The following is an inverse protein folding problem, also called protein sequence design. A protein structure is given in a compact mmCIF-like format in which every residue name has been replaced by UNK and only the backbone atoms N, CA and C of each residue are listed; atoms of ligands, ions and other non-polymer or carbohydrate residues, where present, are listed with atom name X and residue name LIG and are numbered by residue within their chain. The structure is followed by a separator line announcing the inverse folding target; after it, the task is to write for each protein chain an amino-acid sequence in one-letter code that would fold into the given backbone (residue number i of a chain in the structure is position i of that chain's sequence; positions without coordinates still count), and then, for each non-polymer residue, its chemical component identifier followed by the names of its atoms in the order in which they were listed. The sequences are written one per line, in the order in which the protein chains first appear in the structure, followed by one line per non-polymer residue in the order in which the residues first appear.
data_IF_113611878818
#
_entry.id   IF_113611878818
#
_cell.length_a   1.000
_cell.length_b   1.000
_cell.length_c   1.000
_cell.angle_alpha   90.00
_cell.angle_beta   90.00
_cell.angle_gamma   90.00
#
_symmetry.space_group_name_H-M   'P 1'
#
loop_
_entity.id
_entity.type
_entity.pdbx_description
1 polymer ?
#
# COMPACT_ATOMS: atom_id res chain seq x y z
N UNK A 1 -27.51 3.33 0.40
CA UNK A 1 -26.17 3.51 -0.86
C UNK A 1 -24.89 4.20 -0.18
N UNK A 2 -24.16 3.43 0.59
CA UNK A 2 -22.98 3.42 1.00
C UNK A 2 -22.19 4.41 0.13
N UNK A 3 -22.26 6.12 0.40
CA UNK A 3 -21.36 6.86 -0.06
C UNK A 3 -19.61 6.81 0.00
N UNK A 4 -19.23 6.36 -1.34
CA UNK A 4 -18.48 6.38 -2.15
C UNK A 4 -17.56 7.44 -1.47
N UNK A 5 -16.94 7.48 -0.65
CA UNK A 5 -16.08 8.91 -0.23
C UNK A 5 -14.47 8.85 -1.17
N UNK A 6 -14.76 10.29 -1.59
CA UNK A 6 -13.80 10.75 -2.30
C UNK A 6 -12.27 10.62 -1.97
N UNK A 7 -12.13 10.31 -0.65
CA UNK A 7 -10.91 10.17 -0.40
C UNK A 7 -10.40 9.16 0.05
N UNK A 8 -10.33 8.56 -0.37
CA UNK A 8 -10.01 6.58 -0.59
C UNK A 8 -10.14 6.33 0.68
N UNK A 9 -10.80 6.31 1.90
CA UNK A 9 -11.31 5.96 2.96
C UNK A 9 -12.67 5.28 2.52
N UNK A 10 -12.34 3.70 3.26
CA UNK A 10 -13.21 2.33 3.09
C UNK A 10 -12.76 1.38 3.51
N UNK A 11 -13.97 0.67 3.34
CA UNK A 11 -13.29 -0.35 4.80
C UNK A 11 -12.66 -1.51 3.36
N UNK A 12 -11.15 -1.40 3.89
CA UNK A 12 -9.78 -2.00 3.45
C UNK A 12 -9.74 -3.59 3.78
N UNK A 13 -9.73 -4.50 2.98
CA UNK A 13 -8.89 -6.02 3.52
C UNK A 13 -7.72 -6.16 2.86
N UNK A 14 -6.75 -6.81 3.86
CA UNK A 14 -5.29 -7.35 3.70
C UNK A 14 -5.76 -8.95 3.47
N UNK A 15 -4.35 -9.52 2.65
CA UNK A 15 -4.54 -10.35 2.37
C UNK A 15 -2.62 -10.61 2.89
N UNK A 16 -2.14 -11.88 3.22
CA UNK A 16 -0.51 -12.27 3.06
C UNK A 16 -0.31 -13.82 2.47
N UNK A 17 0.00 -13.92 1.14
CA UNK A 17 0.56 -15.04 0.72
C UNK A 17 1.53 -15.52 1.56
N UNK A 18 1.70 -15.97 2.70
CA UNK A 18 3.08 -16.80 3.21
C UNK A 18 3.73 -17.02 2.12
N UNK A 19 3.42 -18.19 1.35
CA UNK A 19 4.51 -19.12 -0.18
C UNK A 19 5.30 -17.47 -0.51
N UNK A 20 4.48 -16.85 -1.42
CA UNK A 20 5.09 -15.93 -2.60
C UNK A 20 5.57 -14.94 -1.63
N UNK A 21 5.39 -14.73 -0.17
CA UNK A 21 5.57 -13.30 0.06
C UNK A 21 5.18 -12.28 -0.06
N UNK A 22 3.69 -12.68 -0.09
CA UNK A 22 3.08 -11.43 -1.03
C UNK A 22 1.74 -10.77 -0.11
N UNK A 23 2.17 -9.24 0.24
CA UNK A 23 1.20 -8.41 0.99
C UNK A 23 0.33 -7.67 0.59
N UNK A 24 -0.96 -8.18 0.08
CA UNK A 24 -1.69 -7.52 -0.50
C UNK A 24 -2.77 -6.56 0.46
N UNK A 25 -2.89 -5.31 0.09
CA UNK A 25 -4.20 -4.38 0.61
C UNK A 25 -5.09 -3.88 0.00
N UNK A 26 -6.37 -3.62 -0.04
CA UNK A 26 -7.09 -3.01 -1.16
C UNK A 26 -8.26 -3.04 -0.21
N UNK A 27 -8.63 -1.56 -1.27
CA UNK A 27 -10.35 -1.15 -0.31
C UNK A 27 -11.60 -1.94 -1.56
N UNK A 28 -12.45 -2.35 -0.34
CA UNK A 28 -13.34 -2.96 -0.94
C UNK A 28 -14.65 -2.04 -1.93
N UNK A 29 -14.97 -2.75 -2.66
CA UNK A 29 -16.84 -2.02 -3.32
C UNK A 29 -15.77 -1.12 -4.65
N UNK A 30 -14.83 -1.15 -4.79
CA UNK A 30 -14.41 -0.27 -5.66
C UNK A 30 -13.89 -0.82 -7.36
N UNK A 31 -14.10 -0.19 -8.36
CA UNK A 31 -13.53 -0.94 -9.65
C UNK A 31 -12.18 -0.75 -10.23
N UNK A 32 -11.57 -2.07 -10.82
CA UNK A 32 -10.62 -1.63 -10.85
C UNK A 32 -10.50 -1.18 -12.19
N UNK A 33 -8.76 -0.63 -12.43
CA UNK A 33 -8.99 -0.01 -14.35
C UNK A 33 -7.47 -0.41 -14.54
N UNK A 34 -6.54 -0.11 -13.95
CA UNK A 34 -5.08 -0.51 -14.24
C UNK A 34 -4.50 -0.65 -13.26
N UNK A 35 -3.18 -0.73 -13.04
CA UNK A 35 -2.15 -1.21 -12.02
C UNK A 35 -0.56 -0.45 -12.50
N UNK A 36 -0.25 0.11 -11.17
CA UNK A 36 1.73 0.82 -12.01
C UNK A 36 2.23 -0.68 -11.11
N UNK A 37 3.17 -0.77 -11.70
CA UNK A 37 4.56 -1.47 -10.80
C UNK A 37 5.43 -0.55 -10.33
N UNK A 38 6.18 -0.78 -9.41
CA UNK A 38 7.20 0.34 -8.58
C UNK A 38 8.24 -1.02 -8.21
N UNK A 39 9.42 -1.51 -8.72
CA UNK A 39 10.24 -2.65 -8.26
C UNK A 39 9.14 -3.71 -7.76
N UNK A 40 9.63 -3.84 -6.60
CA UNK A 40 8.67 -4.74 -5.48
C UNK A 40 6.99 -4.45 -4.63
N UNK A 41 6.79 -2.95 -5.72
CA UNK A 41 5.77 -2.83 -5.14
C UNK A 41 4.42 -2.91 -6.68
N UNK A 42 3.43 -2.83 -6.75
CA UNK A 42 2.44 -2.62 -7.43
C UNK A 42 1.05 -2.26 -6.83
N UNK A 43 0.60 -0.94 -7.53
CA UNK A 43 -0.37 0.11 -6.96
C UNK A 43 -1.52 -0.15 -8.04
N UNK A 44 -2.76 -0.97 -7.45
CA UNK A 44 -4.09 -0.92 -8.26
C UNK A 44 -5.14 0.74 -8.17
N UNK A 45 -5.49 1.01 -9.34
CA UNK A 45 -5.96 2.29 -9.69
C UNK A 45 -7.22 1.97 -10.56
N UNK A 46 -8.33 2.78 -9.62
CA UNK A 46 -9.72 2.69 -10.49
C UNK A 46 -10.36 3.48 -11.62
N UNK A 47 -11.41 3.72 -12.16
CA UNK A 47 -11.59 4.24 -13.43
C UNK A 47 -12.15 5.66 -12.61
N UNK A 48 -11.58 6.09 -11.48
CA UNK A 48 -12.00 7.72 -10.87
C UNK A 48 -10.58 7.78 -10.73
N UNK A 49 -9.25 7.61 -11.26
CA UNK A 49 -8.21 7.49 -10.76
C UNK A 49 -7.47 7.46 -9.24
N UNK A 50 -8.42 7.30 -8.03
CA UNK A 50 -8.32 6.81 -6.62
C UNK A 50 -7.20 5.48 -7.04
N UNK A 51 -6.22 5.11 -5.93
CA UNK A 51 -5.53 4.34 -5.15
C UNK A 51 -6.48 3.62 -4.70
N UNK A 52 -6.73 2.01 -5.22
CA UNK A 52 -7.41 0.89 -4.74
C UNK A 52 -6.86 -0.16 -3.94
N UNK A 53 -6.04 -0.10 -4.42
CA UNK A 53 -4.66 -1.43 -3.72
C UNK A 53 -3.29 -1.11 -3.87
N UNK A 54 -2.46 -2.24 -3.00
CA UNK A 54 -1.37 -1.98 -2.84
C UNK A 54 -0.52 -3.82 -2.80
N UNK A 55 -0.03 -4.13 -3.86
CA UNK A 55 0.61 -5.35 -3.95
C UNK A 55 2.31 -5.41 -3.02
N UNK A 56 2.90 -5.79 -2.20
CA UNK A 56 3.99 -5.63 -1.85
C UNK A 56 4.96 -6.58 -1.87
N UNK A 57 5.37 -6.95 -2.83
CA UNK A 57 6.84 -8.64 -2.69
C UNK A 57 7.86 -8.31 -1.66
N UNK A 58 8.04 -9.00 -1.46
CA UNK A 58 9.03 -9.53 -0.19
C UNK A 58 8.91 -8.63 0.99
N UNK A 59 7.74 -8.78 0.95
CA UNK A 59 7.09 -7.75 2.72
C UNK A 59 8.31 -8.13 3.52
N UNK A 60 8.26 -9.05 3.82
CA UNK A 60 9.21 -9.89 5.02
C UNK A 60 10.56 -9.26 4.84
N UNK A 61 11.14 -9.00 3.91
CA UNK A 61 12.32 -8.32 3.53
C UNK A 61 12.20 -6.96 3.78
N UNK A 62 10.97 -6.49 3.40
CA UNK A 62 10.80 -4.86 2.95
C UNK A 62 10.43 -4.27 4.39
N UNK A 63 9.46 -5.09 5.36
CA UNK A 63 9.51 -4.59 6.50
C UNK A 63 10.53 -4.69 7.31
N UNK A 64 10.96 -5.42 7.48
CA UNK A 64 12.45 -6.64 8.32
C UNK A 64 11.17 -7.56 9.52
N UNK A 65 10.36 -7.72 8.95
CA UNK A 65 9.11 -8.75 10.30
C UNK A 65 9.65 -10.45 9.52
N UNK A 66 8.88 -11.12 10.46
CA UNK A 66 8.74 -12.06 9.97
C UNK A 66 7.41 -12.82 8.89
N UNK A 67 7.71 -13.44 8.35
CA UNK A 67 6.40 -13.78 7.73
C UNK A 67 5.56 -14.49 8.39
N UNK A 68 5.23 -15.05 9.83
CA UNK A 68 4.49 -15.21 10.95
C UNK A 68 3.84 -14.05 11.14
N UNK A 69 4.52 -13.07 11.21
CA UNK A 69 3.81 -11.66 11.83
C UNK A 69 2.95 -10.84 10.66
N UNK A 70 3.18 -11.11 9.40
CA UNK A 70 2.60 -10.59 8.29
C UNK A 70 1.35 -11.18 7.72
N UNK A 71 1.44 -12.60 8.39
CA UNK A 71 0.34 -13.55 8.51
C UNK A 71 -0.95 -12.56 9.24
N UNK A 72 -1.16 -11.89 10.06
CA UNK A 72 -2.06 -11.17 10.85
C UNK A 72 -1.81 -10.06 10.96
N UNK A 73 -2.15 -9.10 10.48
CA UNK A 73 -2.12 -7.51 11.24
C UNK A 73 -3.61 -6.69 11.51
N UNK A 74 -3.36 -5.90 12.09
CA UNK A 74 -4.25 -5.33 12.64
C UNK A 74 -4.21 -3.46 12.23
N UNK A 75 -5.39 -3.01 12.48
CA UNK A 75 -5.33 -1.66 12.50
C UNK A 75 -4.72 -1.47 11.32
N UNK A 76 -5.03 -1.58 10.03
CA UNK A 76 -4.68 -1.45 8.85
C UNK A 76 -5.28 0.14 8.32
N UNK A 77 -4.88 0.82 8.10
CA UNK A 77 -5.13 2.07 7.21
C UNK A 77 -3.98 2.44 5.98
N UNK A 78 -5.00 3.13 5.22
CA UNK A 78 -4.32 3.32 3.84
C UNK A 78 -4.65 4.83 3.59
N UNK A 79 -4.12 5.53 3.68
CA UNK A 79 -3.76 7.04 3.02
C UNK A 79 -2.92 7.12 1.84
N UNK A 80 -3.38 8.02 0.53
CA UNK A 80 -2.75 8.43 -0.55
C UNK A 80 -3.07 9.66 -0.44
N UNK A 81 -1.76 10.55 -1.24
CA UNK A 81 -1.79 11.75 -1.71
C UNK A 81 -1.36 11.64 -3.29
N UNK A 82 -2.38 11.99 -4.21
CA UNK A 82 -1.22 12.47 -5.40
C UNK A 82 -1.21 14.55 -5.37
N UNK A 83 0.33 14.47 -5.51
CA UNK A 83 0.63 15.58 -5.41
C UNK A 83 1.25 15.83 -7.07
N UNK A 84 1.29 17.17 -7.39
CA UNK A 84 1.68 17.70 -8.54
C UNK A 84 3.21 18.66 -8.36
N UNK A 85 4.44 17.92 -8.12
CA UNK A 85 5.64 18.60 -7.85
C UNK A 85 5.94 19.65 -8.62
N UNK A 86 7.02 20.39 -8.44
CA UNK A 86 7.24 21.61 -9.48
C UNK A 86 7.56 21.79 -10.72
N UNK A 87 7.99 20.24 -11.20
CA UNK A 87 8.28 20.37 -12.45
C UNK A 87 7.19 19.52 -13.23
N UNK A 88 5.69 19.80 -12.96
CA UNK A 88 4.63 18.64 -13.55
C UNK A 88 4.50 17.29 -13.04
N UNK A 89 5.74 17.05 -12.94
CA UNK A 89 5.71 15.47 -12.20
C UNK A 89 4.59 15.48 -11.37
N UNK A 90 3.61 14.03 -11.02
CA UNK A 90 2.80 13.37 -10.74
C UNK A 90 3.84 12.52 -9.48
N UNK A 91 3.42 13.10 -7.99
CA UNK A 91 4.27 12.22 -7.15
C UNK A 91 2.92 11.85 -6.35
N UNK A 92 3.03 9.62 -6.37
CA UNK A 92 2.17 9.74 -5.96
C UNK A 92 3.08 9.00 -4.25
N UNK A 93 2.17 9.71 -3.05
CA UNK A 93 2.38 9.61 -1.91
C UNK A 93 1.54 8.01 -0.97
N UNK A 94 1.71 7.27 -0.95
CA UNK A 94 1.06 5.93 -0.23
C UNK A 94 1.54 5.86 1.33
N UNK A 95 0.70 6.34 2.49
CA UNK A 95 0.85 6.19 3.27
C UNK A 95 -0.05 4.74 3.96
N UNK A 96 0.93 3.53 4.42
CA UNK A 96 0.49 2.36 4.94
C UNK A 96 0.71 2.38 6.89
N UNK A 97 -0.30 2.16 7.14
CA UNK A 97 -0.13 1.88 8.51
C UNK A 97 -0.85 0.63 9.13
N UNK A 98 -0.34 -0.03 9.98
CA UNK A 98 -0.68 -1.67 10.37
C UNK A 98 0.56 -1.98 11.67
N UNK A 99 -0.72 -3.17 12.21
CA UNK A 99 0.05 -3.71 13.45
C UNK A 99 0.18 -5.09 12.95
N UNK A 100 1.16 -5.23 12.96
CA UNK A 100 1.75 -7.23 13.03
C UNK A 100 1.65 -7.64 14.50
N UNK A 101 1.07 -8.73 13.94
CA UNK A 101 0.78 -9.92 15.17
C UNK A 101 1.50 -10.97 15.28
N UNK A 102 2.45 -11.21 15.89
CA UNK A 102 3.33 -12.43 16.63
C UNK A 102 2.71 -12.74 17.88
N UNK A 103 2.19 -14.71 17.35
CA UNK A 103 1.56 -15.23 18.73
C UNK A 103 0.52 -14.54 19.84
N UNK A 104 -0.28 -13.40 19.13
CA UNK A 104 -1.24 -12.43 19.06
C UNK A 104 -0.07 -11.26 20.21
N UNK A 105 0.49 -11.36 20.23
CA UNK A 105 1.67 -10.23 20.77
C UNK A 105 1.67 -8.63 19.32
N UNK A 106 1.20 -7.65 19.82
CA UNK A 106 1.53 -6.63 18.64
C UNK A 106 3.06 -6.99 18.65
N UNK A 107 3.41 -6.04 17.30
CA UNK A 107 4.56 -6.17 17.34
C UNK A 107 4.74 -4.40 16.68
N UNK A 108 5.25 -3.64 17.64
CA UNK A 108 5.81 -1.74 16.93
C UNK A 108 7.49 -2.30 16.44
N UNK A 109 7.22 -1.91 15.57
CA UNK A 109 8.43 -1.21 14.71
C UNK A 109 8.60 -0.12 14.21
N UNK A 110 9.14 1.14 14.45
CA UNK A 110 9.09 2.41 13.64
C UNK A 110 9.08 1.96 12.00
N UNK A 111 8.35 3.19 11.59
CA UNK A 111 8.31 3.38 9.94
C UNK A 111 9.58 3.22 9.34
N UNK A 112 9.44 2.75 7.79
CA UNK A 112 10.16 3.09 6.67
C UNK A 112 10.05 3.55 5.62
N UNK A 113 10.36 4.86 5.40
CA UNK A 113 9.86 5.46 3.87
C UNK A 113 10.56 4.76 3.15
N UNK A 114 9.90 5.19 1.63
CA UNK A 114 10.53 3.63 0.95
C UNK A 114 9.90 4.66 -0.64
N UNK A 115 11.51 5.59 -1.05
CA UNK A 115 11.05 5.48 -2.03
C UNK A 115 11.22 4.97 -2.98
N UNK A 116 10.39 5.00 -4.36
CA UNK A 116 10.55 3.78 -5.78
C UNK A 116 9.56 4.67 -7.01
N UNK A 117 10.33 4.22 -7.66
CA UNK A 117 10.45 5.37 -9.27
C UNK A 117 9.22 3.86 -9.85
N UNK A 118 8.18 4.35 -10.73
CA UNK A 118 7.42 3.85 -11.60
C UNK A 118 7.98 3.11 -13.07
N UNK A 119 7.94 1.83 -13.55
CA UNK A 119 8.44 1.18 -14.24
C UNK A 119 7.30 1.36 -15.50
N UNK A 120 8.00 2.48 -16.66
CA UNK A 120 7.24 2.32 -17.76
C UNK A 120 5.98 3.26 -17.76
N UNK A 121 5.36 3.73 -16.49
CA UNK A 121 4.80 5.06 -16.54
C UNK A 121 5.06 6.73 -17.02
N UNK A 122 4.51 7.35 -17.79
CA UNK A 122 4.68 8.61 -17.36
C UNK A 122 4.80 9.58 -16.74
N UNK A 123 4.79 8.64 -15.10
CA UNK A 123 4.56 9.23 -13.68
C UNK A 123 6.26 8.69 -13.48
N UNK A 124 6.65 9.86 -13.42
CA UNK A 124 8.67 9.71 -12.77
C UNK A 124 8.22 10.20 -11.30
N UNK A 125 8.91 9.78 -11.12
CA UNK A 125 9.25 9.97 -8.73
C UNK A 125 8.06 9.42 -8.42
N UNK A 126 7.96 8.47 -7.53
CA UNK A 126 6.74 8.21 -6.57
C UNK A 126 7.71 7.99 -5.58
N UNK A 127 6.95 8.56 -3.64
CA UNK A 127 7.27 8.48 -2.91
C UNK A 127 6.66 7.61 -1.51
N UNK A 128 6.78 5.99 -1.38
CA UNK A 128 5.94 5.33 -0.61
C UNK A 128 6.37 5.29 1.00
N UNK A 129 5.40 6.04 1.49
CA UNK A 129 5.64 6.35 2.90
C UNK A 129 5.32 5.12 3.50
N UNK A 130 5.80 4.12 4.34
CA UNK A 130 5.54 2.89 4.93
C UNK A 130 5.68 3.10 6.29
N UNK A 131 4.78 3.46 7.42
CA UNK A 131 4.50 3.32 8.84
C UNK A 131 3.96 1.97 9.38
N UNK A 132 4.99 1.49 9.80
CA UNK A 132 4.83 0.12 10.27
C UNK A 132 4.62 0.54 11.76
N UNK A 133 3.68 0.11 12.85
CA UNK A 133 3.23 0.85 14.48
C UNK A 133 2.90 -0.31 15.03
#
# INVERSE_FOLDING_TARGET
MESKHLDARGKGEYTYDFRNDILLFKIKNREYNMSIEFENLVVDIDKEGFITGLRIFDASQLFKLSKIALNKVRSFEFNTKVETGDKKEKVITIQLRFVPMLRNKPMIKQGQDIVREAFSSQIKNSEVLCTVA
#
